data_IF_742443938114
#
_entry.id   IF_742443938114
#
_cell.length_a   1.000
_cell.length_b   1.000
_cell.length_c   1.000
_cell.angle_alpha   90.00
_cell.angle_beta   90.00
_cell.angle_gamma   90.00
#
_symmetry.space_group_name_H-M   'P 1'
#
loop_
_entity.id
_entity.type
_entity.pdbx_description
1 polymer ?
#
# COMPACT_ATOMS: atom_id res chain seq x y z
N UNK A 1 -10.82 -12.34 0.48
CA UNK A 1 -12.10 -12.59 -0.47
C UNK A 1 -11.40 -13.40 -1.89
N UNK A 2 -12.03 -13.79 -2.53
CA UNK A 2 -11.59 -14.99 -3.46
C UNK A 2 -10.11 -14.80 -4.03
N UNK A 3 -10.44 -12.81 -4.36
CA UNK A 3 -9.76 -12.61 -5.35
C UNK A 3 -8.18 -11.88 -5.01
N UNK A 4 -7.69 -11.00 -3.55
CA UNK A 4 -6.75 -10.81 -3.41
C UNK A 4 -6.82 -10.91 -1.42
N UNK A 5 -5.05 -11.32 -1.36
CA UNK A 5 -4.60 -11.38 -0.27
C UNK A 5 -3.95 -10.31 0.05
N UNK A 6 -4.30 -9.59 0.90
CA UNK A 6 -4.15 -7.97 1.48
C UNK A 6 -3.01 -8.54 2.63
N UNK A 7 -1.98 -7.13 2.94
CA UNK A 7 -0.80 -7.96 3.45
C UNK A 7 -0.73 -6.24 3.82
N UNK A 8 0.29 -6.15 5.01
CA UNK A 8 0.97 -4.66 5.38
C UNK A 8 -0.01 -3.66 6.39
N UNK A 9 1.08 -2.96 6.68
CA UNK A 9 0.16 -1.83 7.63
C UNK A 9 -0.95 -1.04 6.74
N UNK A 10 -2.18 -1.40 8.00
CA UNK A 10 -3.17 -0.28 7.93
C UNK A 10 -2.94 0.97 8.32
N UNK A 11 -1.75 1.27 8.62
CA UNK A 11 -1.50 2.87 8.83
C UNK A 11 -1.39 3.65 7.67
N UNK A 12 -1.49 5.30 8.15
CA UNK A 12 -1.06 5.96 6.76
C UNK A 12 0.42 6.30 6.55
N UNK A 13 1.21 5.40 7.61
CA UNK A 13 3.05 5.49 7.64
C UNK A 13 3.35 4.87 6.49
N UNK A 14 3.73 6.13 5.06
CA UNK A 14 4.64 5.23 4.01
C UNK A 14 5.76 5.87 5.06
N UNK A 15 7.18 5.83 4.07
CA UNK A 15 8.47 6.56 3.92
C UNK A 15 7.91 7.64 4.51
N UNK A 16 7.32 8.71 3.57
CA UNK A 16 7.03 10.02 3.67
C UNK A 16 6.26 10.24 5.00
N UNK A 17 5.55 9.53 5.80
CA UNK A 17 5.05 9.68 6.86
C UNK A 17 3.73 10.22 6.75
N UNK A 18 3.28 9.89 5.43
CA UNK A 18 2.03 10.24 4.96
C UNK A 18 1.58 9.58 4.11
N UNK A 19 0.21 9.13 3.32
CA UNK A 19 -0.11 9.19 2.57
C UNK A 19 0.68 9.26 0.54
N UNK A 20 0.53 8.57 -0.31
CA UNK A 20 1.20 9.05 -1.07
C UNK A 20 0.24 8.67 -2.14
N UNK A 21 0.38 9.75 -3.54
CA UNK A 21 -0.76 10.11 -4.80
C UNK A 21 -0.32 8.38 -5.48
N UNK A 22 -1.53 7.91 -6.51
CA UNK A 22 -1.79 6.98 -7.16
C UNK A 22 -0.52 7.13 -8.35
N UNK A 23 0.06 5.71 -8.73
CA UNK A 23 1.16 6.10 -9.95
C UNK A 23 0.14 6.08 -11.13
N UNK A 24 -0.07 7.19 -12.49
CA UNK A 24 -0.75 6.93 -13.18
C UNK A 24 -0.31 5.78 -14.50
N UNK A 25 0.83 5.43 -14.48
CA UNK A 25 1.51 3.90 -15.49
C UNK A 25 0.77 2.82 -14.73
N UNK A 26 0.73 2.58 -13.18
CA UNK A 26 0.13 2.01 -12.68
C UNK A 26 -1.38 1.59 -12.57
N UNK A 27 -2.12 2.88 -12.60
CA UNK A 27 -3.63 2.55 -12.55
C UNK A 27 -3.86 2.81 -13.86
N UNK A 28 -3.19 2.21 -15.80
CA UNK A 28 -3.49 1.90 -16.53
C UNK A 28 -2.85 0.60 -16.55
N UNK A 29 -2.60 -0.28 -15.52
CA UNK A 29 -2.65 -1.70 -15.78
C UNK A 29 -4.24 -2.27 -15.34
N UNK A 30 -4.53 -3.62 -15.60
CA UNK A 30 -5.20 -4.29 -15.34
C UNK A 30 -4.87 -5.58 -14.68
N UNK A 31 -6.02 -5.78 -13.58
CA UNK A 31 -5.51 -7.03 -12.36
C UNK A 31 -6.66 -8.17 -13.23
N UNK A 32 -5.69 -8.79 -13.93
CA UNK A 32 -5.95 -9.96 -15.25
C UNK A 32 -5.55 -11.23 -15.02
N UNK A 33 -4.60 -11.30 -14.11
CA UNK A 33 -4.20 -12.63 -13.75
C UNK A 33 -3.81 -12.43 -12.55
N UNK A 34 -3.53 -13.82 -11.77
CA UNK A 34 -2.89 -13.91 -10.44
C UNK A 34 -1.38 -13.86 -9.95
N UNK A 35 -1.05 -13.34 -9.52
CA UNK A 35 0.16 -13.03 -9.01
C UNK A 35 0.89 -11.34 -8.99
N UNK A 36 -0.18 -10.60 -9.36
CA UNK A 36 -0.17 -9.18 -9.88
C UNK A 36 -0.10 -8.76 -7.89
N UNK A 37 0.87 -7.36 -7.87
CA UNK A 37 0.93 -6.73 -6.79
C UNK A 37 0.53 -5.50 -6.89
N UNK A 38 -0.40 -4.68 -6.24
CA UNK A 38 -1.23 -3.86 -5.61
C UNK A 38 -1.35 -2.91 -4.79
N UNK A 39 -1.09 -1.45 -4.39
CA UNK A 39 -1.40 -0.76 -3.58
C UNK A 39 -3.30 -0.88 -3.19
N UNK A 40 -2.64 -0.96 -2.18
CA UNK A 40 -4.25 -0.69 -1.25
C UNK A 40 -4.64 0.80 -0.65
N UNK A 41 -5.19 1.20 -1.04
CA UNK A 41 -5.81 2.55 -0.29
C UNK A 41 -7.57 2.96 0.11
N UNK A 42 -7.56 3.62 1.05
CA UNK A 42 -8.99 4.52 0.95
C UNK A 42 -9.72 4.86 0.77
N UNK A 43 -9.56 5.20 -1.18
CA UNK A 43 -9.53 5.96 -2.10
C UNK A 43 -8.67 6.52 -3.04
N UNK A 44 -8.77 7.13 -3.88
CA UNK A 44 -7.62 7.71 -4.84
C UNK A 44 -6.86 8.93 -3.91
N UNK A 45 -5.49 8.43 -4.31
CA UNK A 45 -4.09 9.05 -3.56
C UNK A 45 -3.86 9.24 -2.61
N UNK A 46 -4.78 7.79 -1.83
CA UNK A 46 -4.30 7.60 -0.49
C UNK A 46 -3.84 6.18 -0.24
N UNK A 47 -2.72 5.84 -0.64
CA UNK A 47 -1.93 4.51 -0.45
C UNK A 47 -1.10 4.67 0.67
N UNK A 48 -0.98 3.54 1.04
CA UNK A 48 0.04 3.34 2.32
C UNK A 48 0.98 2.39 2.18
N UNK A 49 1.68 2.03 3.00
CA UNK A 49 2.49 0.43 3.39
C UNK A 49 1.36 -0.99 3.01
N UNK A 50 -0.11 -0.39 3.29
CA UNK A 50 -0.86 -1.98 2.73
C UNK A 50 -0.70 -1.97 1.36
N UNK A 51 -0.79 -3.32 0.74
CA UNK A 51 -0.72 -3.71 -0.49
C UNK A 51 -1.57 -4.98 -0.95
N UNK A 52 -1.94 -5.66 -1.93
CA UNK A 52 -2.69 -6.72 -1.99
C UNK A 52 -2.17 -7.56 -3.40
N UNK A 53 -1.85 -8.55 -2.34
CA UNK A 53 -1.32 -10.24 -4.04
C UNK A 53 -2.49 -10.36 -4.99
N UNK A 54 -2.82 -10.40 -6.21
CA UNK A 54 -4.11 -10.61 -6.74
C UNK A 54 -3.80 -12.23 -6.97
N UNK A 55 -4.96 -13.47 -6.52
CA UNK A 55 -5.25 -14.84 -6.37
C UNK A 55 -5.45 -14.95 -7.55
N UNK A 56 -6.84 -14.40 -8.38
CA UNK A 56 -7.04 -14.33 -9.18
C UNK A 56 -8.01 -13.17 -9.93
N UNK A 57 -8.20 -13.27 -11.06
CA UNK A 57 -8.85 -11.69 -11.92
C UNK A 57 -9.74 -11.05 -11.11
N UNK A 58 -9.49 -9.54 -10.92
CA UNK A 58 -9.45 -8.87 -10.03
C UNK A 58 -10.21 -7.85 -10.61
N UNK A 59 -11.25 -7.81 -12.06
CA UNK A 59 -11.53 -6.59 -12.55
C UNK A 59 -12.20 -5.36 -12.32
N UNK A 60 -13.11 -5.52 -11.23
CA UNK A 60 -13.34 -4.21 -10.37
C UNK A 60 -12.21 -3.61 -9.83
N UNK A 61 -11.01 -4.05 -9.87
CA UNK A 61 -10.52 -3.31 -9.02
C UNK A 61 -9.54 -2.29 -10.20
N UNK A 62 -9.29 -2.19 -11.78
CA UNK A 62 -8.86 -1.59 -12.59
C UNK A 62 -9.35 -0.09 -12.34
N UNK A 63 -7.77 0.99 -12.20
CA UNK A 63 -8.14 2.01 -11.97
C UNK A 63 -8.39 2.43 -11.32
N UNK A 64 -8.73 1.84 -10.06
CA UNK A 64 -8.89 2.23 -8.64
C UNK A 64 -7.60 2.29 -8.20
N UNK A 65 -6.78 1.13 -8.15
CA UNK A 65 -5.86 0.42 -7.23
C UNK A 65 -4.59 0.21 -8.16
N UNK A 66 -3.29 0.89 -8.16
CA UNK A 66 -2.19 0.84 -8.50
C UNK A 66 -1.54 -0.05 -8.51
N UNK A 67 -1.52 -1.10 -9.59
CA UNK A 67 -0.41 -2.37 -9.68
C UNK A 67 1.17 -1.71 -10.04
N UNK A 68 1.98 -2.28 -9.31
CA UNK A 68 2.88 -1.45 -9.05
C UNK A 68 4.15 -2.98 -8.97
N UNK A 69 3.85 -4.39 -9.45
CA UNK A 69 4.60 -5.64 -9.79
C UNK A 69 3.85 -6.61 -9.79
N UNK A 70 4.71 -7.88 -9.85
CA UNK A 70 4.63 -9.33 -9.97
C UNK A 70 5.07 -10.02 -9.12
N UNK A 71 4.61 -11.14 -9.09
CA UNK A 71 5.35 -12.41 -8.22
C UNK A 71 5.62 -12.99 -9.32
N UNK A 72 7.16 -13.20 -9.18
CA UNK A 72 8.31 -14.02 -10.12
C UNK A 72 8.48 -15.50 -9.19
N UNK A 73 8.48 -15.74 -8.62
CA UNK A 73 9.25 -16.93 -7.73
C UNK A 73 7.97 -16.92 -6.54
N UNK A 74 7.60 -18.34 -6.29
CA UNK A 74 7.04 -18.44 -4.73
C UNK A 74 4.98 -18.58 -4.49
N UNK A 75 4.65 -17.99 -6.01
CA UNK A 75 2.97 -18.33 -6.20
C UNK A 75 2.83 -19.69 -5.31
N UNK A 76 3.40 -20.22 -5.44
CA UNK A 76 2.31 -21.61 -4.53
C UNK A 76 2.54 -21.21 -2.99
N UNK A 77 2.98 -20.17 -2.35
CA UNK A 77 3.08 -20.39 -1.33
C UNK A 77 2.37 -18.75 -1.18
N UNK A 78 1.93 -18.07 -2.23
CA UNK A 78 1.04 -17.25 -2.22
C UNK A 78 -0.51 -18.08 -2.07
N UNK A 79 -0.63 -19.07 -2.72
CA UNK A 79 -1.56 -20.04 -2.84
C UNK A 79 -1.86 -20.16 -1.49
N UNK A 80 -0.71 -20.85 -0.64
CA UNK A 80 -1.47 -22.09 0.58
C UNK A 80 -2.16 -20.86 1.72
N UNK A 81 -0.73 -19.28 1.87
CA UNK A 81 -1.71 -18.45 2.45
C UNK A 81 -2.96 -18.07 2.24
N UNK A 82 -3.49 -17.77 0.87
CA UNK A 82 -4.72 -17.71 0.17
C UNK A 82 -5.96 -19.18 1.18
N UNK A 83 -5.52 -20.27 0.92
CA UNK A 83 -6.29 -21.11 1.46
C UNK A 83 -6.10 -21.60 2.92
N UNK A 84 -5.55 -20.32 3.54
CA UNK A 84 -5.96 -20.29 5.31
C UNK A 84 -7.64 -19.64 5.42
N UNK A 85 -7.90 -18.88 4.71
CA UNK A 85 -8.95 -18.32 4.38
C UNK A 85 -10.19 -18.46 3.45
N UNK A 86 -10.46 -19.57 3.98
CA UNK A 86 -11.29 -20.34 2.35
C UNK A 86 -12.59 -20.01 2.58
N UNK A 87 -13.04 -19.57 1.50
CA UNK A 87 -14.77 -19.29 0.96
C UNK A 87 -15.49 -19.37 1.93
N UNK A 88 -16.49 -18.55 2.60
CA UNK A 88 -17.23 -18.37 3.75
C UNK A 88 -16.64 -18.79 5.26
N UNK A 89 -15.67 -19.12 5.30
CA UNK A 89 -15.04 -19.01 6.44
C UNK A 89 -15.26 -17.68 7.40
N UNK A 90 -15.76 -17.90 8.46
CA UNK A 90 -15.83 -17.05 9.11
C UNK A 90 -14.86 -15.94 10.19
N UNK A 91 -13.62 -17.69 9.82
CA UNK A 91 -12.33 -16.64 10.85
C UNK A 91 -11.27 -17.52 9.78
N UNK A 92 -9.91 -16.82 9.53
CA UNK A 92 -8.80 -17.44 9.09
C UNK A 92 -8.40 -18.93 9.99
N UNK A 93 -8.10 -20.03 9.17
CA UNK A 93 -7.59 -21.71 9.71
C UNK A 93 -6.20 -20.99 10.26
N UNK A 94 -5.33 -19.75 9.59
CA UNK A 94 -4.23 -19.84 10.24
C UNK A 94 -3.91 -18.10 9.97
N UNK A 95 -2.46 -18.15 10.89
CA UNK A 95 -2.26 -16.84 10.49
C UNK A 95 -0.70 -16.99 9.56
N UNK A 96 -0.49 -16.36 8.34
CA UNK A 96 0.54 -16.26 8.04
C UNK A 96 1.02 -14.83 8.00
N UNK A 97 2.40 -14.84 8.21
CA UNK A 97 3.47 -13.51 8.86
C UNK A 97 4.35 -13.50 8.13
N UNK A 98 5.11 -12.69 7.60
CA UNK A 98 6.81 -12.02 6.84
C UNK A 98 7.62 -12.21 7.90
N UNK A 99 8.28 -13.22 7.74
CA UNK A 99 9.14 -13.04 9.09
C UNK A 99 10.50 -12.61 8.69
N UNK A 100 10.74 -11.98 6.85
CA UNK A 100 12.11 -11.36 6.96
C UNK A 100 11.27 -10.95 5.29
N UNK A 101 11.75 -10.16 5.52
CA UNK A 101 11.81 -8.94 3.73
C UNK A 101 12.78 -8.18 3.92
N UNK A 102 13.27 -7.95 2.24
CA UNK A 102 14.03 -7.23 1.77
C UNK A 102 14.55 -7.33 0.23
N UNK A 103 15.73 -7.07 -0.09
CA UNK A 103 15.54 -6.39 -1.50
C UNK A 103 17.00 -7.68 -1.98
N UNK A 104 16.57 -8.09 -2.93
CA UNK A 104 17.30 -8.81 -3.65
C UNK A 104 18.85 -8.60 -4.49
N UNK A 105 18.65 -8.13 -5.31
CA UNK A 105 19.23 -7.22 -5.67
C UNK A 105 19.16 -5.29 -6.33
N UNK A 106 19.96 -4.65 -6.68
CA UNK A 106 20.14 -3.50 -7.05
C UNK A 106 18.27 -2.33 -6.46
N UNK A 107 18.79 -2.60 -5.32
CA UNK A 107 17.53 -1.87 -4.86
C UNK A 107 17.96 -0.12 -4.63
N UNK A 108 17.06 0.47 -5.11
CA UNK A 108 17.00 1.46 -4.95
C UNK A 108 17.63 2.21 -3.44
N UNK A 109 18.22 3.31 -3.37
CA UNK A 109 18.33 4.23 -2.02
C UNK A 109 17.39 4.82 -1.34
N UNK A 110 17.34 3.93 -0.11
CA UNK A 110 15.92 4.66 0.31
C UNK A 110 16.06 6.32 0.01
N UNK A 111 15.33 6.14 -0.14
CA UNK A 111 15.13 8.32 -0.40
C UNK A 111 15.47 8.83 0.08
N UNK A 112 16.25 10.22 0.98
CA UNK A 112 16.39 10.96 2.10
C UNK A 112 15.15 11.63 2.12
N UNK A 113 14.71 11.27 3.55
CA UNK A 113 13.39 12.21 3.98
C UNK A 113 13.67 13.62 3.75
N UNK A 114 13.50 13.95 2.85
CA UNK A 114 13.63 15.31 3.45
C UNK A 114 12.44 16.22 3.39
N UNK A 115 11.86 16.15 4.65
CA UNK A 115 10.60 16.71 5.10
C UNK A 115 10.25 17.84 4.64
N UNK A 116 9.91 17.99 3.16
CA UNK A 116 9.09 19.51 2.95
C UNK A 116 8.11 19.32 3.78
N UNK A 117 7.79 19.79 5.10
CA UNK A 117 6.85 20.86 5.76
C UNK A 117 6.21 21.29 4.57
N UNK A 118 5.27 20.82 3.93
CA UNK A 118 3.98 22.13 3.10
C UNK A 118 3.73 22.68 3.95
N UNK A 119 3.60 23.65 4.80
CA UNK A 119 2.70 24.88 5.06
C UNK A 119 1.57 24.83 3.81
N UNK A 120 0.38 24.42 4.68
CA UNK A 120 -0.93 24.77 4.15
C UNK A 120 -1.27 25.95 4.46
N UNK A 121 -0.94 27.02 3.54
CA UNK A 121 -1.27 28.70 3.74
C UNK A 121 -3.11 28.81 3.91
N UNK A 122 -3.40 28.57 4.96
CA UNK A 122 -5.01 28.70 4.90
C UNK A 122 -5.10 30.61 5.69
N UNK A 123 -5.43 30.98 4.66
CA UNK A 123 -5.91 32.58 4.80
C UNK A 123 -6.91 32.66 5.71
N UNK A 124 -5.87 32.70 6.95
CA UNK A 124 -7.08 33.04 8.44
C UNK A 124 -6.84 34.15 8.45
N UNK A 125 -8.11 34.77 8.42
CA UNK A 125 -8.61 36.24 9.10
C UNK A 125 -7.60 36.57 10.41
N UNK A 126 -6.96 37.65 9.81
CA UNK A 126 -6.35 38.73 11.27
C UNK A 126 -7.13 38.57 12.84
N UNK A 127 -6.19 37.68 13.36
CA UNK A 127 -6.10 37.99 14.88
C UNK A 127 -5.25 37.41 15.19
N UNK A 128 -4.62 38.89 16.36
CA UNK A 128 -2.94 38.49 16.74
C UNK A 128 -3.05 37.27 17.43
N UNK A 129 -1.84 36.16 17.65
CA UNK A 129 -1.30 35.66 19.10
C UNK A 129 -0.47 34.65 18.55
N UNK A 130 0.79 35.24 18.92
CA UNK A 130 1.92 34.24 18.44
C UNK A 130 2.03 33.06 19.10
N UNK A 131 2.03 31.75 18.99
CA UNK A 131 2.75 30.67 19.56
C UNK A 131 3.30 29.78 18.63
N UNK A 132 4.20 29.84 17.95
CA UNK A 132 4.97 28.88 17.08
C UNK A 132 5.88 27.63 18.54
N UNK A 133 4.86 26.73 18.19
CA UNK A 133 6.02 25.85 19.23
C UNK A 133 6.36 24.95 17.63
N UNK A 134 7.88 25.24 17.76
CA UNK A 134 8.61 23.81 16.89
C UNK A 134 8.15 22.89 16.55
N UNK A 135 8.67 22.40 15.49
CA UNK A 135 8.65 20.55 15.20
C UNK A 135 9.51 19.93 16.03
N UNK A 136 9.76 19.45 16.82
CA UNK A 136 10.48 18.54 17.27
C UNK A 136 10.82 17.70 16.68
N UNK A 137 12.56 17.21 16.70
CA UNK A 137 13.34 16.01 15.81
C UNK A 137 12.55 14.65 16.52
#
# INVERSE_FOLDING_TARGET
DQFIDQAGVHSVNSIWDTSFDDDPGGLKLLHDRAGLLSAANSGPNTNSGHFSIVVSPAPHLNGDYTVFGEVVVGMDVVMAVNSLAPPGAATTLGTATVTAAGCLNNCAPRPEVTAKCKTRETKARNVQRRSIKPCLD
#
